data_IF_453462854278
#
_entry.id   IF_453462854278
#
_cell.length_a   1.000
_cell.length_b   1.000
_cell.length_c   1.000
_cell.angle_alpha   90.00
_cell.angle_beta   90.00
_cell.angle_gamma   90.00
#
_symmetry.space_group_name_H-M   'P 1'
#
loop_
_entity.id
_entity.type
_entity.pdbx_description
1 polymer ?
#
# COMPACT_ATOMS: atom_id res chain seq x y z
N UNK A 1 21.35 -5.73 -5.60
CA UNK A 1 20.00 -4.90 -5.16
C UNK A 1 20.62 -3.83 -5.76
N UNK A 2 19.40 -3.11 -6.73
CA UNK A 2 20.04 -1.91 -6.98
C UNK A 2 19.89 -0.38 -6.97
N UNK A 3 20.11 -0.38 -4.81
CA UNK A 3 20.09 0.89 -4.12
C UNK A 3 19.19 1.62 -4.71
N UNK A 4 18.14 1.50 -5.21
CA UNK A 4 17.32 2.55 -5.94
C UNK A 4 16.15 2.94 -4.26
N UNK A 5 15.69 4.49 -4.00
CA UNK A 5 14.92 4.79 -3.15
C UNK A 5 13.38 4.17 -3.82
N UNK A 6 12.85 4.28 -2.85
CA UNK A 6 11.27 3.74 -2.84
C UNK A 6 10.25 5.10 -2.93
N UNK A 7 9.82 5.47 -3.72
CA UNK A 7 8.80 6.80 -3.62
C UNK A 7 7.27 6.13 -3.92
N UNK A 8 6.45 6.33 -2.52
CA UNK A 8 5.09 5.70 -2.42
C UNK A 8 4.17 7.02 -3.14
N UNK A 9 3.18 6.76 -4.06
CA UNK A 9 2.41 7.59 -4.82
C UNK A 9 1.15 7.55 -4.37
N UNK A 10 -0.29 8.09 -4.13
CA UNK A 10 -1.21 7.92 -4.00
C UNK A 10 -1.91 8.89 -5.42
N UNK A 11 -2.90 7.99 -6.41
CA UNK A 11 -3.51 8.42 -7.59
C UNK A 11 -4.72 9.43 -6.63
N UNK A 12 -5.33 9.93 -6.57
CA UNK A 12 -6.53 10.28 -5.81
C UNK A 12 -7.50 10.97 -6.71
N UNK A 13 -8.79 10.29 -7.44
CA UNK A 13 -10.09 11.34 -7.94
C UNK A 13 -10.08 12.45 -6.83
N UNK A 14 -10.39 13.12 -7.57
CA UNK A 14 -10.95 14.50 -7.50
C UNK A 14 -12.74 14.67 -7.69
N UNK A 15 -13.45 14.97 -7.04
CA UNK A 15 -14.45 14.90 -6.67
C UNK A 15 -15.12 15.67 -8.19
N UNK A 16 -16.46 15.39 -8.35
CA UNK A 16 -16.97 15.46 -9.97
C UNK A 16 -16.33 15.34 -10.67
N UNK A 17 -15.73 14.48 -11.11
CA UNK A 17 -15.30 14.21 -12.18
C UNK A 17 -13.68 15.00 -12.85
N UNK A 18 -13.57 15.90 -11.52
CA UNK A 18 -12.61 16.99 -12.11
C UNK A 18 -11.14 16.62 -12.18
N UNK A 19 -10.77 15.46 -12.29
CA UNK A 19 -9.64 14.88 -12.84
C UNK A 19 -9.01 13.97 -12.10
N UNK A 20 -7.66 14.14 -11.53
CA UNK A 20 -6.82 13.25 -10.59
C UNK A 20 -5.42 14.01 -9.48
N UNK A 21 -5.57 14.09 -8.21
CA UNK A 21 -4.48 14.67 -7.53
C UNK A 21 -3.77 13.21 -7.50
N UNK A 22 -2.25 13.30 -7.91
CA UNK A 22 -0.87 12.81 -7.40
C UNK A 22 -0.83 13.33 -6.47
N UNK A 23 -0.79 12.32 -5.15
CA UNK A 23 0.11 12.42 -3.82
C UNK A 23 1.66 11.87 -3.81
N UNK A 24 2.83 12.46 -3.92
CA UNK A 24 3.89 11.93 -3.93
C UNK A 24 4.16 11.77 -2.10
N UNK A 25 4.88 10.83 -2.18
CA UNK A 25 5.37 10.85 -0.22
C UNK A 25 6.89 10.92 -0.69
N UNK A 26 7.20 11.02 0.28
CA UNK A 26 9.26 10.90 0.69
C UNK A 26 9.32 9.94 0.50
N UNK A 27 10.68 9.95 0.00
CA UNK A 27 11.40 8.99 -0.85
C UNK A 27 11.64 7.90 0.48
N UNK A 28 11.67 6.70 0.42
CA UNK A 28 12.54 5.93 1.29
C UNK A 28 13.75 5.14 0.94
N UNK A 29 14.35 5.43 1.44
CA UNK A 29 16.24 4.56 0.77
C UNK A 29 16.77 3.91 1.37
N UNK A 30 16.39 3.80 2.57
CA UNK A 30 16.49 2.75 3.39
C UNK A 30 15.89 2.06 3.94
N UNK A 31 14.63 1.00 2.84
CA UNK A 31 14.21 0.16 3.33
C UNK A 31 15.30 -1.12 4.22
N UNK A 32 14.44 -1.73 5.26
CA UNK A 32 15.09 -3.26 5.61
C UNK A 32 15.05 -4.10 4.76
N UNK A 33 15.99 -4.57 4.41
CA UNK A 33 16.30 -5.96 3.20
C UNK A 33 16.83 -6.93 3.92
N UNK A 34 17.24 -7.09 4.91
CA UNK A 34 17.48 -8.11 5.79
C UNK A 34 16.56 -9.72 5.58
N UNK A 35 15.31 -9.53 5.59
CA UNK A 35 14.42 -10.64 5.53
C UNK A 35 13.40 -9.95 4.89
N UNK A 36 12.98 -11.05 3.84
CA UNK A 36 11.61 -10.50 2.94
C UNK A 36 10.67 -10.53 3.64
N UNK A 37 10.13 -10.84 4.80
CA UNK A 37 9.30 -11.05 6.05
C UNK A 37 8.87 -9.51 6.09
N UNK A 38 9.80 -9.10 6.90
CA UNK A 38 9.96 -7.81 7.38
C UNK A 38 10.32 -6.64 5.92
N UNK A 39 10.80 -6.87 5.27
CA UNK A 39 10.72 -5.89 4.44
C UNK A 39 8.92 -5.53 3.94
N UNK A 40 8.59 -6.97 3.54
CA UNK A 40 7.24 -7.03 3.32
C UNK A 40 5.93 -6.22 4.44
N UNK A 41 6.07 -6.59 5.86
CA UNK A 41 5.44 -5.86 6.57
C UNK A 41 6.10 -4.26 6.97
N UNK A 42 6.89 -4.06 6.55
CA UNK A 42 7.18 -2.35 6.70
C UNK A 42 6.27 -1.99 5.26
N UNK A 43 6.70 -2.93 3.86
CA UNK A 43 5.85 -2.31 3.06
C UNK A 43 4.53 -2.50 3.06
N UNK A 44 3.93 -2.76 3.96
CA UNK A 44 2.34 -3.46 4.40
C UNK A 44 2.07 -1.78 5.30
N UNK A 45 2.47 -1.10 5.55
CA UNK A 45 2.57 0.07 6.53
C UNK A 45 2.57 1.26 5.81
N UNK A 46 3.24 0.90 4.04
CA UNK A 46 3.16 2.18 3.74
C UNK A 46 2.14 2.13 3.15
N UNK A 47 1.68 0.93 2.22
CA UNK A 47 0.30 1.34 2.32
C UNK A 47 -0.21 1.14 2.81
N UNK A 48 -0.92 1.06 4.17
CA UNK A 48 -1.93 1.60 4.67
C UNK A 48 -2.09 2.48 5.28
N UNK A 49 -0.81 3.66 5.11
CA UNK A 49 -0.94 4.99 5.16
C UNK A 49 -1.54 5.57 3.54
N UNK A 50 -0.87 5.24 2.81
CA UNK A 50 -1.30 5.50 1.95
C UNK A 50 -2.77 4.96 1.45
N UNK A 51 -3.65 4.34 1.66
CA UNK A 51 -4.90 3.36 1.72
C UNK A 51 -5.87 4.78 2.64
N UNK A 52 -5.04 4.92 3.56
CA UNK A 52 -5.93 5.38 4.66
C UNK A 52 -6.20 7.50 4.05
N UNK A 53 -5.51 8.01 3.26
CA UNK A 53 -5.52 9.35 2.33
C UNK A 53 -6.86 9.34 1.48
N UNK A 54 -7.28 8.23 1.10
CA UNK A 54 -9.06 7.83 0.31
C UNK A 54 -9.39 6.76 0.48
N UNK A 55 -9.61 6.05 1.57
CA UNK A 55 -10.19 4.80 1.62
C UNK A 55 -11.39 4.45 0.89
N UNK A 56 -12.14 5.60 0.63
CA UNK A 56 -13.35 5.00 -0.02
C UNK A 56 -12.76 4.59 -1.64
N UNK A 57 -12.01 5.73 -2.36
CA UNK A 57 -11.08 5.06 -3.36
C UNK A 57 -10.35 3.57 -3.50
N UNK A 58 -9.97 2.88 -2.45
CA UNK A 58 -9.72 1.38 -2.26
C UNK A 58 -9.85 0.25 -2.92
N UNK A 59 -9.61 -0.28 -3.14
CA UNK A 59 -10.44 -1.67 -4.56
C UNK A 59 -10.84 -2.47 -2.83
N UNK A 60 -11.49 -2.28 -2.34
CA UNK A 60 -11.88 -3.43 -1.37
C UNK A 60 -12.61 -4.57 -1.63
N UNK A 61 -12.70 -4.35 -3.54
CA UNK A 61 -13.42 -5.36 -3.84
C UNK A 61 -12.46 -6.47 -4.20
N UNK A 62 -11.14 -6.18 -3.85
CA UNK A 62 -9.39 -7.42 -4.43
C UNK A 62 -9.94 -8.21 -3.01
N UNK A 63 -9.81 -9.24 -2.83
CA UNK A 63 -9.50 -10.26 -2.17
C UNK A 63 -7.72 -10.49 -1.53
N UNK A 64 -7.77 -9.00 -0.73
CA UNK A 64 -6.65 -9.11 -0.29
C UNK A 64 -6.33 -10.32 0.76
N UNK A 65 -7.26 -10.62 1.42
CA UNK A 65 -6.74 -11.71 2.77
C UNK A 65 -7.40 -12.77 2.85
N UNK A 66 -7.19 -13.73 1.57
CA UNK A 66 -7.40 -14.44 0.77
C UNK A 66 -6.79 -16.02 1.47
N UNK A 67 -5.49 -15.13 1.51
CA UNK A 67 -4.49 -15.91 2.14
C UNK A 67 -4.27 -15.52 3.59
N UNK A 68 -4.36 -16.98 4.59
CA UNK A 68 -4.33 -16.59 6.13
C UNK A 68 -3.90 -17.85 6.61
N UNK A 69 -3.49 -17.38 7.78
CA UNK A 69 -2.70 -18.59 8.66
C UNK A 69 -3.47 -19.46 8.61
N UNK A 70 -3.24 -21.01 8.93
CA UNK A 70 -4.24 -22.18 8.99
C UNK A 70 -5.13 -22.27 10.20
N UNK A 71 -6.11 -22.62 9.94
CA UNK A 71 -7.25 -22.40 11.08
C UNK A 71 -8.05 -21.39 11.23
N UNK A 72 -7.55 -19.96 10.26
CA UNK A 72 -8.62 -19.18 10.48
C UNK A 72 -9.57 -18.64 9.49
N UNK A 73 -10.59 -18.28 9.72
CA UNK A 73 -11.59 -18.31 9.39
C UNK A 73 -11.85 -17.41 7.86
N UNK A 74 -12.41 -17.76 7.41
CA UNK A 74 -12.53 -16.74 5.61
C UNK A 74 -13.13 -15.56 6.17
N UNK A 75 -12.57 -14.58 5.45
CA UNK A 75 -12.96 -13.02 5.55
C UNK A 75 -14.15 -12.63 4.35
N UNK A 76 -14.11 -13.59 3.28
CA UNK A 76 -14.99 -13.56 2.25
C UNK A 76 -16.29 -14.60 2.13
#
# INVERSE_FOLDING_TARGET
>A
MSNACLVPFVPRRKPDGKGYQLIMLPPECSPPLDDAETTAAWMNKIVEQCIMMAPEQYMWLHRRFKTRPEGSPSLY
#
